data_IF_916089722703
#
_entry.id   IF_916089722703
#
_cell.length_a   1.000
_cell.length_b   1.000
_cell.length_c   1.000
_cell.angle_alpha   90.00
_cell.angle_beta   90.00
_cell.angle_gamma   90.00
#
_symmetry.space_group_name_H-M   'P 1'
#
loop_
_entity.id
_entity.type
_entity.pdbx_description
1 polymer ?
#
# COMPACT_ATOMS: atom_id res chain seq x y z
N UNK A 1 -5.42 7.96 -3.59
CA UNK A 1 -4.68 6.86 -2.17
C UNK A 1 -4.19 5.65 -2.45
N UNK A 2 -4.81 4.62 -3.26
CA UNK A 2 -4.52 3.80 -3.51
C UNK A 2 -3.08 3.55 -4.74
N UNK A 3 -2.93 4.52 -5.55
CA UNK A 3 -1.84 4.72 -6.12
C UNK A 3 -0.25 4.99 -5.41
N UNK A 4 -0.51 6.00 -4.35
CA UNK A 4 0.63 5.79 -3.21
C UNK A 4 0.47 4.40 -2.54
N UNK A 5 -0.67 3.92 -2.04
CA UNK A 5 -0.12 2.96 -1.04
C UNK A 5 0.89 2.30 -1.62
N UNK A 6 0.24 1.60 -3.17
CA UNK A 6 1.34 0.70 -3.81
C UNK A 6 2.52 1.17 -4.58
N UNK A 7 2.84 2.10 -4.53
CA UNK A 7 3.98 2.81 -4.77
C UNK A 7 5.04 2.68 -3.66
N UNK A 8 4.66 3.16 -2.23
CA UNK A 8 5.12 3.24 -1.24
C UNK A 8 5.36 1.54 -0.55
N UNK A 9 4.42 0.66 -0.95
CA UNK A 9 4.56 -0.89 -0.38
C UNK A 9 5.85 -0.92 -1.57
N UNK A 10 5.89 -1.07 -2.73
CA UNK A 10 6.58 -1.82 -4.02
C UNK A 10 8.06 -0.89 -3.29
N UNK A 11 8.21 0.08 -2.90
CA UNK A 11 9.58 0.83 -2.42
C UNK A 11 10.11 0.37 -1.08
N UNK A 12 9.10 0.45 -0.53
CA UNK A 12 9.79 -0.03 1.03
C UNK A 12 10.25 -1.95 0.52
N UNK A 13 8.86 -2.49 0.70
CA UNK A 13 8.93 -4.06 0.50
C UNK A 13 9.72 -4.70 -0.80
N UNK A 14 10.23 -3.60 -2.04
CA UNK A 14 10.87 -4.57 -3.16
C UNK A 14 12.50 -3.77 -2.98
N UNK A 15 12.63 -2.54 -2.00
CA UNK A 15 13.67 -2.15 -2.20
C UNK A 15 14.17 -1.50 -3.46
N UNK A 16 12.78 -0.77 -4.49
CA UNK A 16 12.93 0.07 -5.45
C UNK A 16 13.00 0.95 -5.19
N UNK A 17 13.95 2.02 -5.91
CA UNK A 17 14.19 3.82 -5.47
C UNK A 17 12.93 4.29 -6.71
N UNK A 18 12.43 5.30 -5.95
CA UNK A 18 11.91 5.98 -6.38
C UNK A 18 12.47 6.69 -7.10
N UNK A 19 12.09 7.15 -8.85
CA UNK A 19 12.72 7.65 -10.09
C UNK A 19 12.33 9.48 -9.13
N UNK A 20 14.01 9.79 -9.81
CA UNK A 20 13.92 11.57 -9.45
C UNK A 20 12.84 12.45 -10.42
N UNK A 21 11.74 13.05 -9.74
CA UNK A 21 11.16 14.24 -10.23
C UNK A 21 9.97 12.99 -10.00
N UNK A 22 9.65 12.29 -9.46
CA UNK A 22 8.28 11.77 -9.12
C UNK A 22 7.44 12.39 -7.59
N UNK A 23 6.26 12.32 -8.11
CA UNK A 23 5.05 13.14 -7.63
C UNK A 23 5.43 12.31 -5.93
N UNK A 24 5.54 13.31 -4.67
CA UNK A 24 5.51 13.12 -3.72
C UNK A 24 4.17 13.14 -3.40
N UNK A 25 3.45 12.27 -1.94
CA UNK A 25 1.77 12.37 -2.27
C UNK A 25 1.85 13.64 -1.47
N UNK A 26 2.42 14.43 -0.88
CA UNK A 26 1.73 15.69 -0.30
C UNK A 26 1.65 16.80 -2.00
N UNK A 27 2.51 16.31 -2.57
CA UNK A 27 2.55 17.46 -3.92
C UNK A 27 0.92 16.68 -4.88
N UNK A 28 1.06 15.53 -4.93
CA UNK A 28 -0.14 15.04 -5.77
C UNK A 28 -1.66 15.58 -4.98
N UNK A 29 -1.32 15.29 -3.82
CA UNK A 29 -2.53 16.04 -2.77
C UNK A 29 -3.11 16.77 -3.24
N UNK A 30 -2.25 18.08 -3.08
CA UNK A 30 -2.18 19.87 -3.89
C UNK A 30 -2.88 19.68 -5.18
N UNK A 31 -2.42 18.42 -6.10
CA UNK A 31 -2.73 19.17 -7.49
C UNK A 31 -4.21 18.51 -7.46
N UNK A 32 -4.21 17.30 -6.71
CA UNK A 32 -5.68 16.77 -6.76
C UNK A 32 -6.66 17.68 -6.23
N UNK A 33 -6.61 18.46 -5.10
CA UNK A 33 -7.60 19.28 -4.36
C UNK A 33 -7.43 20.37 -5.40
N UNK A 34 -6.81 21.26 -6.11
CA UNK A 34 -6.62 22.29 -6.63
C UNK A 34 -7.33 21.54 -8.16
N UNK A 35 -7.22 20.94 -8.88
CA UNK A 35 -8.00 20.48 -9.99
C UNK A 35 -9.39 19.81 -9.83
N UNK A 36 -9.97 19.49 -8.44
CA UNK A 36 -10.93 19.35 -8.69
C UNK A 36 -12.25 19.80 -7.25
N UNK A 37 -11.25 20.61 -6.35
CA UNK A 37 -11.86 21.34 -5.92
C UNK A 37 -12.51 21.10 -4.44
N UNK A 38 -12.44 19.20 -4.34
CA UNK A 38 -12.61 18.72 -3.11
C UNK A 38 -11.26 18.41 -2.52
N UNK A 39 -11.37 18.56 -0.71
CA UNK A 39 -10.74 18.38 0.28
C UNK A 39 -10.13 17.04 0.39
N UNK A 40 -9.26 16.84 0.67
CA UNK A 40 -8.45 15.15 0.75
C UNK A 40 -8.33 15.09 2.62
N UNK A 41 -9.39 15.57 3.26
CA UNK A 41 -9.19 15.80 5.14
C UNK A 41 -9.41 14.01 5.19
N UNK A 42 -9.63 13.23 4.94
CA UNK A 42 -10.12 12.23 5.04
C UNK A 42 -8.95 11.01 4.80
N UNK A 43 -7.77 11.50 3.89
CA UNK A 43 -7.00 10.80 3.23
C UNK A 43 -6.78 9.78 3.67
N UNK A 44 -6.11 10.00 5.62
CA UNK A 44 -5.87 8.83 6.02
C UNK A 44 -6.24 7.33 6.16
N UNK A 45 -7.89 7.78 6.26
CA UNK A 45 -9.19 6.72 6.02
C UNK A 45 -8.29 6.05 4.74
N UNK A 46 -9.30 6.47 3.84
CA UNK A 46 -8.16 6.19 1.71
C UNK A 46 -7.28 5.30 2.07
N UNK A 47 -5.79 5.80 2.52
CA UNK A 47 -4.59 5.17 2.89
C UNK A 47 -5.07 3.69 3.76
N UNK A 48 -5.42 3.68 4.43
CA UNK A 48 -5.93 2.24 5.99
C UNK A 48 -6.53 1.52 4.58
N UNK A 49 -7.56 1.68 4.20
CA UNK A 49 -8.52 1.02 3.37
C UNK A 49 -7.77 0.62 1.90
N UNK A 50 -7.54 1.24 1.39
CA UNK A 50 -6.08 1.25 0.31
C UNK A 50 -5.62 0.13 0.68
N UNK A 51 -4.73 0.01 1.46
CA UNK A 51 -3.47 -0.86 1.90
C UNK A 51 -4.31 -1.97 2.63
N UNK A 52 -5.98 -2.20 3.53
CA UNK A 52 -6.29 -3.76 3.68
C UNK A 52 -6.57 -3.99 2.58
N UNK A 53 -7.13 -3.29 1.17
CA UNK A 53 -7.08 -4.17 0.02
C UNK A 53 -6.28 -4.59 -0.42
N UNK A 54 -5.44 -3.85 -0.61
CA UNK A 54 -4.04 -4.24 -1.00
C UNK A 54 -3.41 -5.66 -0.07
N UNK A 55 -3.51 -5.85 0.91
CA UNK A 55 -3.23 -7.08 1.89
C UNK A 55 -4.66 -8.49 1.22
N UNK A 56 -5.49 -7.61 1.35
CA UNK A 56 -6.58 -9.28 0.78
C UNK A 56 -6.22 -9.36 -0.85
N UNK A 57 -5.84 -8.48 -2.03
CA UNK A 57 -5.13 -9.21 -3.05
C UNK A 57 -3.78 -9.84 -2.78
N UNK A 58 -2.88 -9.74 -1.98
CA UNK A 58 -2.17 -10.61 -1.84
C UNK A 58 -2.23 -11.63 -0.68
N UNK A 59 -2.97 -12.10 -0.73
CA UNK A 59 -3.82 -13.83 -0.09
C UNK A 59 -4.02 -14.54 -1.79
N UNK A 60 -4.50 -13.57 -2.56
CA UNK A 60 -4.52 -14.09 -4.05
C UNK A 60 -3.49 -14.75 -4.81
N UNK A 61 -2.34 -13.54 -4.06
CA UNK A 61 -1.10 -13.56 -5.10
C UNK A 61 -0.46 -14.59 -4.50
N UNK A 62 -0.57 -14.72 -2.93
CA UNK A 62 0.39 -15.82 -2.50
C UNK A 62 -0.48 -17.53 -2.73
N UNK A 63 -1.99 -17.66 -2.82
CA UNK A 63 -2.34 -18.82 -3.90
C UNK A 63 -1.97 -18.90 -4.73
N UNK A 64 -1.62 -17.84 -5.75
CA UNK A 64 -0.94 -18.58 -6.71
C UNK A 64 0.49 -18.80 -7.19
N UNK A 65 1.11 -18.11 -6.36
CA UNK A 65 2.50 -18.50 -5.85
C UNK A 65 2.73 -20.16 -6.06
N UNK A 66 1.92 -20.40 -4.66
CA UNK A 66 1.89 -22.19 -4.01
C UNK A 66 1.23 -22.96 -5.08
N UNK A 67 0.26 -22.21 -5.71
CA UNK A 67 -0.33 -23.43 -6.85
C UNK A 67 0.79 -23.64 -7.94
N UNK A 68 1.54 -22.79 -8.57
CA UNK A 68 2.57 -22.68 -9.48
C UNK A 68 3.68 -23.39 -8.88
N UNK A 69 3.68 -23.45 -7.67
CA UNK A 69 5.27 -24.29 -6.88
C UNK A 69 6.40 -23.00 -6.57
N UNK A 70 6.22 -21.64 -7.28
CA UNK A 70 6.76 -20.65 -6.46
C UNK A 70 7.03 -20.61 -5.33
N UNK A 71 6.19 -20.64 -4.49
CA UNK A 71 6.29 -21.08 -2.97
C UNK A 71 5.98 -22.34 -1.94
N UNK A 72 6.56 -22.22 -1.03
CA UNK A 72 6.28 -23.89 -0.58
C UNK A 72 4.45 -23.98 0.17
N UNK A 73 4.22 -24.95 0.20
CA UNK A 73 2.74 -25.45 0.63
C UNK A 73 2.14 -24.91 1.97
N UNK A 74 3.05 -24.51 2.93
CA UNK A 74 2.65 -23.95 4.23
C UNK A 74 3.59 -22.79 4.28
N UNK A 75 3.87 -22.18 3.55
CA UNK A 75 3.66 -20.42 3.35
C UNK A 75 3.03 -19.95 3.99
N UNK A 76 3.64 -19.06 4.35
CA UNK A 76 2.16 -17.60 5.41
C UNK A 76 1.96 -16.54 4.67
N UNK A 77 2.83 -16.80 3.30
CA UNK A 77 2.77 -15.22 2.89
C UNK A 77 1.90 -14.41 2.60
N UNK A 78 0.73 -15.28 2.50
CA UNK A 78 -0.55 -14.65 2.58
C UNK A 78 -0.84 -13.79 3.68
N UNK A 79 -0.39 -13.95 5.17
CA UNK A 79 -0.28 -13.08 5.79
C UNK A 79 0.41 -12.77 6.52
N UNK A 80 2.22 -12.74 6.23
CA UNK A 80 3.18 -12.40 6.49
C UNK A 80 3.54 -11.52 5.21
N UNK A 81 3.55 -10.68 5.11
CA UNK A 81 4.23 -10.07 3.59
C UNK A 81 4.69 -8.45 3.89
N UNK A 82 4.94 -7.68 3.08
CA UNK A 82 5.48 -6.50 2.80
C UNK A 82 3.94 -5.58 3.50
N UNK A 83 2.84 -5.87 2.84
CA UNK A 83 1.77 -4.57 2.38
C UNK A 83 1.16 -5.13 3.84
N UNK A 84 1.14 -5.91 4.59
CA UNK A 84 0.61 -6.94 5.96
C UNK A 84 1.37 -5.51 7.13
N UNK A 85 2.45 -6.02 7.14
CA UNK A 85 3.44 -4.80 7.72
C UNK A 85 3.55 -3.48 7.42
N UNK A 86 2.93 -2.81 6.17
CA UNK A 86 2.69 -1.64 6.05
C UNK A 86 1.63 -0.91 6.78
N UNK A 87 0.31 -2.12 6.50
CA UNK A 87 -0.76 -1.80 7.09
C UNK A 87 -0.83 -1.52 7.90
N UNK A 88 -0.20 -2.39 9.29
CA UNK A 88 0.04 -2.34 10.83
C UNK A 88 0.51 -1.36 11.45
N UNK A 89 1.32 -0.82 10.29
CA UNK A 89 2.58 0.66 10.81
C UNK A 89 1.06 1.48 10.51
N UNK A 90 0.69 1.76 9.24
CA UNK A 90 -0.43 2.59 9.39
C UNK A 90 -1.28 2.85 9.95
N UNK A 91 -2.00 2.07 10.41
CA UNK A 91 -2.91 1.86 11.42
C UNK A 91 -2.15 2.50 12.99
N UNK A 92 -1.22 1.70 13.24
CA UNK A 92 -1.03 2.18 14.47
C UNK A 92 -0.57 4.15 14.42
N UNK A 93 -0.26 4.15 13.39
CA UNK A 93 0.23 5.52 13.30
C UNK A 93 -1.37 6.57 13.10
N UNK A 94 -2.03 6.34 12.40
CA UNK A 94 -3.19 7.04 12.14
C UNK A 94 -4.01 6.49 13.71
N UNK A 95 -4.00 5.82 14.66
CA UNK A 95 -4.63 5.77 15.87
C UNK A 95 -3.88 6.65 16.89
N UNK A 96 -2.73 7.07 16.63
CA UNK A 96 -2.13 8.13 17.52
C UNK A 96 -2.69 9.82 17.18
N UNK A 97 -3.35 9.81 16.40
CA UNK A 97 -3.67 11.38 15.70
C UNK A 97 -4.66 11.58 16.31
#
# INVERSE_FOLDING_TARGET
AWGFAVDECNSLGLGVPRLDGSMSQSEGIEIWENKTGLSAENINYFRVLALFKFSVIMVRVAKRLIFNEIMPLDSDFHLNNFTTEYLDNEVARVSKL
#
